data_IF_641173030883
#
_entry.id   IF_641173030883
#
_cell.length_a   1.000
_cell.length_b   1.000
_cell.length_c   1.000
_cell.angle_alpha   90.00
_cell.angle_beta   90.00
_cell.angle_gamma   90.00
#
_symmetry.space_group_name_H-M   'P 1'
#
loop_
_entity.id
_entity.type
_entity.pdbx_description
1 polymer ?
#
# COMPACT_ATOMS: atom_id res chain seq x y z
N UNK A 1 -2.82 -4.32 -0.03
CA UNK A 1 -3.42 -3.76 -1.50
C UNK A 1 -3.10 -2.42 -1.40
N UNK A 2 -3.59 -1.48 -0.59
CA UNK A 2 -3.53 -0.27 -0.73
C UNK A 2 -3.17 0.45 0.53
N UNK A 3 -2.48 1.64 0.76
CA UNK A 3 -1.70 1.88 1.66
C UNK A 3 -1.77 2.82 2.17
N UNK A 4 -2.05 3.23 3.07
CA UNK A 4 -2.98 4.33 3.67
C UNK A 4 -4.09 3.90 4.76
N UNK A 5 -4.20 5.52 6.09
CA UNK A 5 -5.57 5.26 6.74
C UNK A 5 -6.93 4.84 5.91
N UNK A 6 -7.91 4.93 6.24
CA UNK A 6 -9.46 4.70 5.32
C UNK A 6 -9.58 5.86 5.25
N UNK A 7 -9.55 6.93 6.51
CA UNK A 7 -9.71 8.12 5.98
C UNK A 7 -8.51 8.96 4.81
N UNK A 8 -7.43 8.63 4.62
CA UNK A 8 -6.69 9.52 3.65
C UNK A 8 -7.43 8.76 2.40
N UNK A 9 -7.33 7.53 2.63
CA UNK A 9 -7.41 6.73 1.06
C UNK A 9 -9.09 7.29 0.93
N UNK A 10 -10.14 6.99 1.37
CA UNK A 10 -11.49 7.60 1.01
C UNK A 10 -11.93 9.16 0.83
N UNK A 11 -10.87 9.90 1.31
CA UNK A 11 -10.73 11.88 0.62
C UNK A 11 -10.16 11.41 -0.62
N UNK A 12 -9.35 10.73 -0.55
CA UNK A 12 -8.69 10.78 -1.74
C UNK A 12 -9.25 9.71 -3.51
N UNK A 13 -9.69 8.83 -2.77
CA UNK A 13 -10.03 7.51 -3.90
C UNK A 13 -11.76 7.60 -3.96
N UNK A 14 -13.10 8.45 -2.54
CA UNK A 14 -13.91 8.03 -2.78
C UNK A 14 -14.70 9.48 -2.09
N UNK A 15 -14.59 10.79 -2.41
CA UNK A 15 -14.57 12.06 -1.96
C UNK A 15 -16.04 12.13 -1.56
N UNK A 16 -17.16 11.52 -2.35
CA UNK A 16 -18.66 11.27 -2.19
C UNK A 16 -18.93 11.21 -1.08
N UNK A 17 -18.81 10.23 -0.34
CA UNK A 17 -19.33 10.21 1.57
C UNK A 17 -18.58 10.95 2.16
N UNK A 18 -19.26 11.20 3.02
CA UNK A 18 -18.69 12.05 4.01
C UNK A 18 -17.29 11.50 4.68
N UNK A 19 -16.32 12.00 5.47
CA UNK A 19 -15.32 11.83 5.72
C UNK A 19 -15.39 10.56 7.23
N UNK A 20 -14.19 9.91 6.95
CA UNK A 20 -14.35 9.08 8.03
C UNK A 20 -14.63 9.79 9.78
N UNK A 21 -15.55 9.15 10.41
CA UNK A 21 -15.94 9.02 11.51
C UNK A 21 -14.77 9.32 12.67
N UNK A 22 -14.94 9.89 14.07
CA UNK A 22 -14.03 9.67 14.99
C UNK A 22 -14.60 8.83 16.06
N UNK A 23 -14.21 8.39 17.12
CA UNK A 23 -14.83 8.06 18.25
C UNK A 23 -13.21 7.88 19.24
N UNK A 24 -13.67 8.04 20.33
CA UNK A 24 -12.27 8.12 21.49
C UNK A 24 -12.30 6.69 21.88
N UNK A 25 -11.09 5.98 21.25
CA UNK A 25 -10.60 4.18 21.62
C UNK A 25 -10.47 4.46 22.67
N UNK A 26 -9.82 5.18 23.73
CA UNK A 26 -10.17 5.12 25.38
C UNK A 26 -10.98 5.06 25.97
N UNK A 27 -12.21 5.39 25.86
CA UNK A 27 -13.45 5.62 26.20
C UNK A 27 -14.07 4.05 25.56
N UNK A 28 -13.61 3.52 24.84
CA UNK A 28 -14.20 1.88 24.17
C UNK A 28 -14.00 1.01 25.23
N UNK A 29 -14.83 0.28 26.62
CA UNK A 29 -14.64 -0.45 27.38
C UNK A 29 -14.96 -1.21 27.54
N UNK A 30 -14.82 -2.60 28.52
CA UNK A 30 -15.90 -3.53 28.39
C UNK A 30 -17.29 -2.85 29.18
N UNK A 31 -17.23 -1.83 29.96
CA UNK A 31 -18.18 -1.46 31.19
C UNK A 31 -18.97 -0.08 30.22
N UNK A 32 -18.60 0.37 29.22
CA UNK A 32 -18.75 1.86 28.40
C UNK A 32 -19.58 0.57 27.22
N UNK A 33 -18.93 -0.02 26.67
CA UNK A 33 -19.03 -0.67 25.29
C UNK A 33 -20.99 -0.92 25.11
N UNK A 34 -21.96 -0.91 26.04
CA UNK A 34 -23.36 -1.41 25.86
C UNK A 34 -23.72 0.04 25.75
N UNK A 35 -23.00 1.40 26.47
CA UNK A 35 -24.22 2.64 26.53
C UNK A 35 -23.23 3.18 25.16
N UNK A 36 -22.40 3.11 24.30
CA UNK A 36 -22.13 3.48 23.38
C UNK A 36 -21.99 2.46 22.15
N UNK A 37 -23.17 1.38 22.27
CA UNK A 37 -23.20 0.15 21.18
C UNK A 37 -24.13 1.31 19.92
N UNK A 38 -24.76 2.06 19.74
CA UNK A 38 -25.40 2.87 18.66
C UNK A 38 -24.37 3.76 18.00
N UNK A 39 -23.75 4.61 18.74
CA UNK A 39 -22.46 5.63 17.78
C UNK A 39 -21.73 4.66 17.71
N UNK A 40 -21.33 3.38 18.32
CA UNK A 40 -19.90 2.11 17.27
C UNK A 40 -20.44 1.59 16.17
N UNK A 41 -22.21 1.33 16.11
CA UNK A 41 -22.60 0.78 14.78
C UNK A 41 -22.30 1.60 13.85
N UNK A 42 -22.95 2.58 14.24
CA UNK A 42 -22.76 3.81 13.10
C UNK A 42 -21.54 4.50 12.63
N UNK A 43 -20.48 4.30 13.47
CA UNK A 43 -18.92 4.45 13.13
C UNK A 43 -18.75 3.32 12.31
N UNK A 44 -18.85 1.70 12.90
CA UNK A 44 -18.63 0.58 11.52
C UNK A 44 -19.54 0.84 10.85
N UNK A 45 -20.84 1.14 10.40
CA UNK A 45 -21.40 0.66 9.19
C UNK A 45 -21.02 2.06 8.27
N UNK A 46 -20.13 3.19 8.99
CA UNK A 46 -19.69 4.16 8.10
C UNK A 46 -18.14 3.86 7.05
N UNK A 47 -17.57 3.00 8.17
CA UNK A 47 -16.11 2.23 7.99
C UNK A 47 -16.23 1.55 6.66
N UNK A 48 -17.32 0.48 6.58
CA UNK A 48 -17.29 -0.78 6.07
C UNK A 48 -17.65 -0.36 4.26
N UNK A 49 -18.88 0.62 4.48
CA UNK A 49 -19.32 1.82 3.24
C UNK A 49 -18.12 2.97 2.42
N UNK A 50 -17.35 3.11 3.49
CA UNK A 50 -15.98 3.84 3.11
C UNK A 50 -15.04 2.96 2.24
N UNK A 51 -14.69 1.93 3.41
CA UNK A 51 -13.70 0.65 3.02
C UNK A 51 -14.77 0.10 1.36
N UNK A 52 -15.62 -0.28 1.14
CA UNK A 52 -16.23 -0.80 -0.12
C UNK A 52 -15.94 0.57 -1.11
N UNK A 53 -16.25 1.45 -1.13
CA UNK A 53 -15.86 2.65 -1.80
C UNK A 53 -14.51 3.00 -2.60
N UNK A 54 -13.57 2.61 -1.52
CA UNK A 54 -12.16 2.36 -1.76
C UNK A 54 -11.72 1.60 -2.43
N UNK A 55 -12.45 0.31 -2.22
CA UNK A 55 -11.78 -0.77 -2.82
C UNK A 55 -12.46 -1.32 -4.09
N UNK A 56 -13.78 -0.58 -4.59
CA UNK A 56 -14.83 -0.11 -5.74
C UNK A 56 -13.43 0.42 -7.07
N UNK A 57 -13.40 1.76 -6.16
CA UNK A 57 -12.61 2.94 -7.12
C UNK A 57 -11.05 2.07 -7.31
N UNK A 58 -10.39 1.98 -6.75
CA UNK A 58 -8.83 1.09 -6.78
C UNK A 58 -9.43 0.20 -7.73
N UNK A 59 -10.06 -0.93 -7.48
CA UNK A 59 -10.36 -2.09 -8.59
C UNK A 59 -10.85 -1.69 -9.94
N UNK A 60 -11.49 -0.14 -10.25
CA UNK A 60 -11.73 0.04 -11.34
C UNK A 60 -10.46 1.09 -11.61
N UNK A 61 -9.48 1.67 -10.86
CA UNK A 61 -8.67 2.34 -11.61
C UNK A 61 -7.56 1.38 -12.68
N UNK A 62 -7.39 0.25 -11.15
CA UNK A 62 -6.46 -0.81 -11.62
C UNK A 62 -7.01 -1.60 -13.26
N UNK A 63 -8.10 -2.15 -13.01
CA UNK A 63 -8.59 -2.69 -14.00
C UNK A 63 -8.52 -2.05 -15.57
N UNK A 64 -9.06 -0.30 -15.57
CA UNK A 64 -8.97 0.55 -16.64
C UNK A 64 -7.29 0.87 -16.99
N UNK A 65 -6.67 0.56 -16.25
CA UNK A 65 -5.36 1.06 -16.63
C UNK A 65 -4.37 -0.25 -17.20
N UNK A 66 -4.82 -1.44 -16.14
CA UNK A 66 -3.81 -2.59 -16.54
C UNK A 66 -5.01 -4.06 -17.38
N UNK A 67 -5.64 -3.73 -17.22
CA UNK A 67 -7.17 -5.14 -17.15
C UNK A 67 -6.55 -6.15 -15.77
N UNK A 68 -6.49 -6.17 -15.40
CA UNK A 68 -5.71 -7.02 -14.19
C UNK A 68 -7.36 -7.42 -12.97
N UNK A 69 -7.84 -8.11 -12.79
CA UNK A 69 -8.39 -7.76 -11.85
C UNK A 69 -7.84 -8.12 -10.51
N UNK A 70 -8.04 -7.23 -9.15
CA UNK A 70 -7.19 -6.79 -7.81
C UNK A 70 -7.75 -7.89 -7.15
N UNK A 71 -9.07 -8.40 -7.41
CA UNK A 71 -8.96 -9.98 -6.19
C UNK A 71 -8.00 -11.36 -6.49
N UNK A 72 -7.66 -11.55 -7.58
CA UNK A 72 -6.27 -12.48 -7.83
C UNK A 72 -5.07 -11.59 -7.28
N UNK A 73 -4.83 -10.62 -7.18
CA UNK A 73 -3.56 -9.79 -6.63
C UNK A 73 -3.83 -9.49 -5.33
N UNK A 74 -3.62 -9.78 -4.16
CA UNK A 74 -3.79 -9.02 -2.59
C UNK A 74 -3.20 -8.23 -1.94
N UNK A 75 -1.75 -8.07 -3.04
CA UNK A 75 -0.83 -7.03 -2.70
C UNK A 75 -0.39 -6.42 -3.67
N UNK A 76 0.34 -5.30 -3.71
CA UNK A 76 0.91 -4.21 -4.68
C UNK A 76 2.53 -5.21 -5.15
N UNK A 77 3.09 -5.48 -4.52
CA UNK A 77 3.75 -6.65 -4.96
C UNK A 77 3.50 -7.53 -5.96
N UNK A 78 2.63 -8.46 -5.46
CA UNK A 78 1.95 -9.96 -5.89
C UNK A 78 1.55 -9.26 -7.66
N UNK A 79 0.62 -7.92 -7.50
CA UNK A 79 0.38 -7.49 -9.34
C UNK A 79 1.35 -7.07 -9.54
N UNK A 80 2.64 -6.38 -9.91
CA UNK A 80 3.68 -6.05 -9.87
C UNK A 80 4.57 -7.06 -10.26
N UNK A 81 4.96 -8.04 -9.79
CA UNK A 81 5.34 -9.85 -10.13
C UNK A 81 4.73 -10.01 -11.43
N UNK A 82 3.28 -9.78 -11.42
CA UNK A 82 2.35 -10.71 -11.62
C UNK A 82 2.46 -10.09 -13.38
N UNK A 83 1.98 -8.54 -13.71
CA UNK A 83 2.21 -8.00 -14.23
C UNK A 83 3.58 -8.04 -15.32
N UNK A 84 4.54 -7.97 -14.61
CA UNK A 84 5.94 -8.41 -14.93
C UNK A 84 6.20 -9.88 -15.81
N UNK A 85 5.59 -10.53 -14.96
CA UNK A 85 5.54 -12.04 -15.80
C UNK A 85 4.71 -11.90 -16.85
N UNK A 86 3.30 -10.97 -17.26
CA UNK A 86 2.37 -11.14 -18.17
C UNK A 86 3.16 -10.33 -19.39
N UNK A 87 3.45 -9.91 -18.63
CA UNK A 87 4.31 -8.41 -19.87
C UNK A 87 5.44 -8.36 -20.56
N UNK A 88 6.59 -8.62 -19.77
CA UNK A 88 7.90 -8.54 -19.67
C UNK A 88 8.65 -9.84 -19.70
N UNK A 89 8.44 -10.62 -18.97
CA UNK A 89 9.07 -11.88 -18.48
C UNK A 89 9.08 -13.33 -19.75
N UNK A 90 9.89 -13.18 -20.42
CA UNK A 90 10.45 -14.72 -21.49
C UNK A 90 11.02 -15.50 -20.81
N UNK A 91 10.21 -16.86 -20.01
CA UNK A 91 10.46 -17.59 -19.12
C UNK A 91 11.52 -18.43 -20.57
N UNK A 92 11.06 -18.53 -21.89
CA UNK A 92 11.92 -19.46 -22.65
C UNK A 92 13.24 -19.36 -23.32
N UNK A 93 13.33 -17.12 -23.01
CA UNK A 93 14.17 -16.90 -23.56
C UNK A 93 15.56 -16.58 -22.16
N UNK A 94 14.75 -16.04 -20.97
CA UNK A 94 15.83 -16.03 -19.80
C UNK A 94 15.36 -16.11 -18.79
N UNK A 95 15.40 -17.49 -18.65
CA UNK A 95 15.12 -18.27 -17.07
C UNK A 95 15.94 -17.92 -15.70
N UNK A 96 14.92 -16.79 -15.22
CA UNK A 96 15.11 -16.58 -13.62
C UNK A 96 15.74 -17.85 -12.72
N UNK A 97 17.08 -18.19 -12.70
CA UNK A 97 17.56 -19.27 -11.78
C UNK A 97 16.79 -19.11 -10.36
N UNK A 98 16.83 -20.27 -9.90
CA UNK A 98 16.05 -20.10 -8.26
C UNK A 98 17.09 -21.25 -7.67
N UNK A 99 17.80 -20.08 -6.88
CA UNK A 99 18.81 -20.73 -5.98
C UNK A 99 18.32 -21.73 -4.69
N UNK A 100 19.44 -22.49 -4.63
CA UNK A 100 19.08 -23.15 -3.10
C UNK A 100 19.42 -22.38 -1.80
N UNK A 101 18.91 -23.23 -0.86
CA UNK A 101 19.54 -22.58 0.44
C UNK A 101 21.09 -21.32 0.62
N UNK A 102 21.60 -22.28 0.67
CA UNK A 102 22.95 -21.99 0.78
C UNK A 102 23.60 -20.87 -0.59
N UNK A 103 23.27 -20.69 -1.46
CA UNK A 103 23.23 -19.48 -2.52
C UNK A 103 22.43 -18.63 -2.34
N UNK A 104 21.15 -18.91 -1.79
CA UNK A 104 20.35 -17.48 -1.56
C UNK A 104 20.98 -16.88 -0.10
N UNK A 105 21.30 -17.61 0.88
CA UNK A 105 21.91 -16.82 2.36
C UNK A 105 23.24 -16.09 1.78
N UNK A 106 24.14 -16.61 0.80
CA UNK A 106 25.48 -16.17 0.14
C UNK A 106 25.05 -15.00 -0.46
N UNK A 107 23.70 -14.58 -1.16
CA UNK A 107 23.45 -13.64 -1.99
C UNK A 107 22.43 -12.02 -1.25
N UNK A 108 21.87 -12.89 -0.30
CA UNK A 108 21.68 -12.03 0.76
C UNK A 108 22.69 -11.06 1.56
N UNK A 109 23.75 -11.79 1.74
CA UNK A 109 24.85 -11.36 2.74
C UNK A 109 25.17 -9.90 1.74
N UNK A 110 24.87 -9.70 0.32
CA UNK A 110 25.50 -8.64 0.07
C UNK A 110 24.32 -7.49 -0.52
N UNK A 111 23.31 -8.50 -0.53
CA UNK A 111 21.76 -7.37 -0.75
C UNK A 111 21.60 -6.02 0.57
N UNK A 112 22.16 -4.77 -0.25
CA UNK A 112 21.60 -3.94 1.06
C UNK A 112 20.95 -2.75 0.48
N UNK A 113 20.29 -1.98 1.19
CA UNK A 113 19.27 -0.61 0.94
C UNK A 113 19.87 0.00 0.12
N UNK A 114 18.56 1.44 0.23
CA UNK A 114 19.53 2.86 -0.79
C UNK A 114 20.21 3.32 0.75
N UNK A 115 21.44 4.04 -0.30
CA UNK A 115 22.39 5.25 0.24
C UNK A 115 21.96 6.07 1.20
N UNK A 116 22.20 6.11 2.58
CA UNK A 116 21.99 7.19 3.22
C UNK A 116 23.50 7.71 4.34
N UNK A 117 23.51 9.16 3.59
CA UNK A 117 24.46 10.21 4.10
C UNK A 117 24.04 10.36 5.71
N UNK A 118 25.22 10.01 6.68
CA UNK A 118 24.83 10.50 8.18
C UNK A 118 25.56 12.41 7.85
N UNK A 119 24.30 13.37 7.98
CA UNK A 119 24.82 14.70 8.29
C UNK A 119 24.57 15.39 9.16
N UNK A 120 24.77 16.60 9.59
CA UNK A 120 24.36 17.29 10.86
C UNK A 120 23.31 18.38 9.58
N UNK A 121 22.25 18.52 10.27
CA UNK A 121 21.32 19.52 9.36
C UNK A 121 21.06 20.79 9.67
N UNK A 122 22.10 21.74 9.22
CA UNK A 122 22.06 22.92 9.29
C UNK A 122 22.90 23.46 8.06
N UNK A 123 22.40 24.47 7.59
CA UNK A 123 22.87 24.95 6.06
C UNK A 123 21.89 26.25 5.93
N UNK A 124 22.60 26.93 5.29
CA UNK A 124 22.07 28.45 4.94
C UNK A 124 21.81 27.89 2.82
N UNK A 125 20.58 28.39 2.03
CA UNK A 125 20.73 28.70 0.79
C UNK A 125 21.03 27.16 0.11
N UNK A 126 20.04 26.30 0.80
CA UNK A 126 20.50 24.57 -0.04
C UNK A 126 19.59 24.64 -0.78
N UNK A 127 19.84 23.48 -1.59
CA UNK A 127 19.05 23.23 -2.64
C UNK A 127 18.95 21.84 -2.40
N UNK A 128 17.43 21.25 -2.57
CA UNK A 128 17.24 19.61 -3.20
C UNK A 128 17.32 19.15 -4.01
N UNK A 129 18.03 18.22 -4.42
CA UNK A 129 17.33 17.81 -6.14
C UNK A 129 17.33 16.25 -5.62
N UNK A 130 16.48 15.49 -6.64
CA UNK A 130 15.90 14.11 -6.13
C UNK A 130 15.80 13.68 -7.66
N UNK A 131 15.82 12.25 -7.58
CA UNK A 131 16.08 11.70 -8.97
C UNK A 131 14.72 10.85 -9.14
N UNK A 132 13.70 11.50 -10.44
CA UNK A 132 12.45 11.01 -10.52
C UNK A 132 12.45 9.35 -10.92
N UNK A 133 12.21 8.58 -10.22
CA UNK A 133 12.11 7.25 -10.17
C UNK A 133 13.41 6.41 -9.90
N UNK A 134 14.18 6.70 -8.68
CA UNK A 134 15.38 6.27 -9.03
C UNK A 134 15.75 4.52 -9.58
N UNK A 135 14.83 3.98 -8.97
CA UNK A 135 15.16 2.54 -9.41
C UNK A 135 14.74 1.67 -10.62
N UNK A 136 12.93 2.30 -11.13
CA UNK A 136 12.70 1.87 -12.55
C UNK A 136 13.40 2.16 -13.85
N UNK A 137 14.81 3.69 -13.41
CA UNK A 137 15.08 4.68 -14.80
C UNK A 137 16.40 4.02 -15.44
#
# INVERSE_FOLDING_TARGET
MLNGTLDSLSRNLYPKLDPKGEVDHKKVTHQSLRSMRSELLEYLRKDILLLRGVMKKAQKLIWDQLEVNIEKNLTLPSLDLYLFHKKFYELDKWPIYIPNHNEDTFLREGYYGGHVDAYIPIGENLHYNDVNSLYPL
#
